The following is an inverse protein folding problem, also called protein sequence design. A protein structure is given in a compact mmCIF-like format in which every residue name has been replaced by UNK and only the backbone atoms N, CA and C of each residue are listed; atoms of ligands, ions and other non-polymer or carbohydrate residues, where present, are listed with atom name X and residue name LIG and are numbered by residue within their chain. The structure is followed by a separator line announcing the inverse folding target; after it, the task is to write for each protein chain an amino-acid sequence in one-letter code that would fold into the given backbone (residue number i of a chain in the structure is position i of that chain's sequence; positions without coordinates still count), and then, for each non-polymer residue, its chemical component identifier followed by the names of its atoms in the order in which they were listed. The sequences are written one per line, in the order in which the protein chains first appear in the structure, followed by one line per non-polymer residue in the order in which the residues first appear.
data_IF_882111447910
#
_entry.id   IF_882111447910
#
_cell.length_a   1.000
_cell.length_b   1.000
_cell.length_c   1.000
_cell.angle_alpha   90.00
_cell.angle_beta   90.00
_cell.angle_gamma   90.00
#
_symmetry.space_group_name_H-M   'P 1'
#
loop_
_entity.id
_entity.type
_entity.pdbx_description
1 polymer ?
#
# COMPACT_ATOMS: atom_id res chain seq x y z
N UNK A 1 -0.26 -12.22 6.83
CA UNK A 1 0.90 -11.03 6.40
C UNK A 1 0.41 -9.98 5.99
N UNK A 2 0.65 -8.91 6.80
CA UNK A 2 0.15 -7.46 6.05
C UNK A 2 1.04 -6.80 5.26
N UNK A 3 0.74 -5.76 4.86
CA UNK A 3 1.76 -4.38 3.88
C UNK A 3 1.08 -3.28 4.76
N UNK A 4 0.18 -3.06 5.51
CA UNK A 4 0.01 -1.84 5.75
C UNK A 4 1.02 -1.79 7.23
N UNK A 5 1.62 -1.09 7.25
CA UNK A 5 2.89 -0.23 8.37
C UNK A 5 4.12 -0.30 7.77
N UNK A 6 4.71 -0.54 6.72
CA UNK A 6 5.10 -0.73 5.46
C UNK A 6 6.55 0.78 5.83
N UNK A 7 5.44 1.58 6.56
CA UNK A 7 6.95 2.95 6.83
C UNK A 7 7.18 2.82 8.39
N UNK A 8 6.51 1.94 9.18
CA UNK A 8 7.13 1.39 10.58
C UNK A 8 8.42 0.55 10.64
N UNK A 9 9.44 1.36 10.58
CA UNK A 9 10.52 0.90 9.91
C UNK A 9 11.09 0.50 11.71
N UNK A 10 10.78 0.70 12.47
CA UNK A 10 11.32 0.43 14.16
C UNK A 10 10.32 -0.19 14.87
N UNK A 11 9.27 -1.13 14.29
CA UNK A 11 8.64 -2.34 14.31
C UNK A 11 9.58 -3.64 14.93
N UNK A 12 10.02 -4.55 16.01
CA UNK A 12 10.78 -5.37 16.09
C UNK A 12 11.06 -6.37 15.25
N UNK A 13 9.76 -6.40 15.00
CA UNK A 13 9.25 -7.37 13.84
C UNK A 13 9.96 -7.49 12.82
N UNK A 14 10.33 -5.52 12.16
CA UNK A 14 10.63 -5.39 10.77
C UNK A 14 12.45 -5.21 11.04
N UNK A 15 12.86 -4.80 12.31
CA UNK A 15 14.11 -5.08 12.58
C UNK A 15 14.98 -6.10 12.36
N UNK A 16 14.04 -6.86 12.49
CA UNK A 16 14.52 -8.77 12.22
C UNK A 16 14.46 -9.21 11.37
N UNK A 17 13.52 -8.57 10.60
CA UNK A 17 13.50 -9.52 8.93
C UNK A 17 13.63 -8.17 7.86
N UNK A 18 14.23 -7.59 8.20
CA UNK A 18 13.45 -5.97 7.13
C UNK A 18 13.13 -6.71 5.75
N UNK A 19 11.49 -7.15 5.74
CA UNK A 19 10.41 -7.62 5.03
C UNK A 19 10.02 -6.31 4.08
N UNK A 20 9.44 -5.23 5.76
CA UNK A 20 9.39 -4.12 4.78
C UNK A 20 9.66 -2.92 4.12
N UNK A 21 10.97 -2.62 4.66
CA UNK A 21 12.31 -2.27 3.72
C UNK A 21 12.38 -2.90 2.67
N UNK A 22 12.54 -4.08 2.53
CA UNK A 22 12.34 -4.34 1.21
C UNK A 22 10.97 -4.42 -0.09
N UNK A 23 9.95 -4.01 0.84
CA UNK A 23 9.15 -4.18 -0.06
C UNK A 23 8.92 -2.28 -0.47
N UNK A 24 8.83 -1.72 0.47
CA UNK A 24 9.18 0.05 0.08
C UNK A 24 9.81 0.04 -1.05
N UNK A 25 11.13 -0.68 -1.34
CA UNK A 25 12.38 -0.41 -2.02
C UNK A 25 11.12 -1.14 -3.31
N UNK A 26 11.06 -2.07 -3.07
CA UNK A 26 10.48 -2.16 -4.27
C UNK A 26 9.02 -1.40 -5.31
N UNK A 27 8.30 -0.79 -4.26
CA UNK A 27 7.55 0.22 -4.98
C UNK A 27 8.46 1.37 -5.51
N UNK A 28 9.52 1.55 -4.73
CA UNK A 28 10.53 3.29 -5.13
C UNK A 28 10.69 2.78 -6.56
N UNK A 29 11.33 1.24 -7.01
CA UNK A 29 11.30 0.72 -8.44
C UNK A 29 10.39 0.59 -9.29
N UNK A 30 9.21 0.38 -8.92
CA UNK A 30 7.94 0.05 -9.57
C UNK A 30 7.92 1.48 -10.23
N UNK A 31 7.63 2.53 -9.33
CA UNK A 31 7.57 4.06 -9.41
C UNK A 31 8.37 4.36 -10.22
N UNK A 32 9.85 4.09 -10.40
CA UNK A 32 11.45 4.84 -11.28
C UNK A 32 10.88 4.31 -12.85
N UNK A 33 10.42 3.32 -12.43
CA UNK A 33 10.17 2.56 -13.90
C UNK A 33 9.71 3.20 -15.52
N UNK A 34 8.93 4.42 -14.53
CA UNK A 34 7.87 5.20 -15.52
C UNK A 34 6.63 4.77 -16.23
N UNK A 35 6.29 3.51 -16.12
CA UNK A 35 5.16 2.63 -16.53
C UNK A 35 4.29 3.10 -15.48
N UNK A 36 3.17 2.83 -15.91
CA UNK A 36 1.73 3.24 -15.26
C UNK A 36 1.12 1.82 -14.29
N UNK A 37 1.36 2.19 -12.82
CA UNK A 37 1.01 1.38 -11.87
C UNK A 37 0.24 1.76 -10.90
N UNK A 38 -0.03 0.75 -10.42
CA UNK A 38 -0.97 0.84 -8.85
C UNK A 38 -0.59 -0.36 -7.66
N UNK A 39 -0.27 0.67 -6.54
CA UNK A 39 0.27 -0.10 -5.59
C UNK A 39 -0.35 -0.02 -4.40
N UNK A 40 -1.07 -1.19 -4.19
CA UNK A 40 -1.97 -1.68 -3.18
C UNK A 40 -1.12 -2.45 -2.48
N UNK A 41 -1.87 -1.95 -0.76
CA UNK A 41 -0.88 -2.07 0.62
C UNK A 41 -2.10 -2.48 1.16
N UNK A 42 -2.48 -3.94 0.92
CA UNK A 42 -3.45 -4.38 1.75
C UNK A 42 -3.00 -4.68 3.22
N UNK A 43 -4.05 -4.52 4.69
CA UNK A 43 -3.86 -4.87 5.55
C UNK A 43 -4.38 -6.37 5.88
N UNK A 44 -4.42 -6.73 6.97
CA UNK A 44 -4.29 -8.11 7.54
C UNK A 44 -5.17 -8.93 7.11
N UNK A 45 -4.80 -9.93 6.49
CA UNK A 45 -5.70 -10.87 5.51
C UNK A 45 -6.42 -12.00 6.01
N UNK A 46 -7.83 -11.93 5.49
CA UNK A 46 -8.90 -12.67 6.20
C UNK A 46 -8.89 -12.52 8.09
N UNK A 47 -8.81 -11.75 8.24
CA UNK A 47 -9.31 -11.46 9.91
C UNK A 47 -9.96 -10.31 9.95
N UNK A 48 -11.01 -10.51 8.55
CA UNK A 48 -12.28 -9.52 8.78
C UNK A 48 -13.58 -10.57 9.14
N UNK A 49 -14.56 -9.58 9.99
CA UNK A 49 -15.79 -10.36 10.03
C UNK A 49 -16.62 -10.09 8.87
N UNK A 50 -18.20 -11.41 8.84
CA UNK A 50 -18.81 -11.49 8.33
C UNK A 50 -19.31 -10.47 7.44
N UNK A 51 -19.36 -9.12 8.22
CA UNK A 51 -20.10 -8.24 8.07
C UNK A 51 -19.10 -7.29 7.73
N UNK A 52 -17.91 -7.24 7.03
CA UNK A 52 -17.24 -6.44 6.84
C UNK A 52 -16.80 -6.00 5.66
N UNK A 53 -17.57 -5.28 4.55
CA UNK A 53 -17.54 -6.20 2.92
C UNK A 53 -17.55 -4.49 2.71
N UNK A 54 -17.48 -2.97 3.11
CA UNK A 54 -17.43 -1.89 2.74
C UNK A 54 -15.52 -1.45 2.11
N UNK A 55 -15.30 -1.68 1.67
CA UNK A 55 -13.85 -1.47 1.09
C UNK A 55 -13.53 0.29 1.29
N UNK A 56 -12.32 0.27 1.78
CA UNK A 56 -11.77 1.90 2.07
C UNK A 56 -10.31 1.71 1.77
N UNK A 57 -10.37 3.08 0.93
CA UNK A 57 -8.74 3.13 0.39
C UNK A 57 -8.41 4.28 1.40
N UNK A 58 -7.33 4.31 2.07
CA UNK A 58 -6.29 5.13 2.74
C UNK A 58 -5.11 5.61 2.06
N UNK A 59 -4.53 6.47 2.40
CA UNK A 59 -3.04 7.30 2.01
C UNK A 59 -2.19 7.53 3.55
N UNK A 60 -0.96 7.18 3.11
CA UNK A 60 -0.11 7.99 4.07
C UNK A 60 0.48 7.17 5.20
N UNK A 61 0.13 5.84 4.74
CA UNK A 61 0.47 4.61 5.72
C UNK A 61 0.60 5.25 7.56
N UNK A 62 -0.45 5.60 7.70
CA UNK A 62 -0.66 6.45 8.94
C UNK A 62 -1.50 5.30 10.59
N UNK A 63 -1.79 4.02 9.67
CA UNK A 63 -2.00 2.80 10.93
C UNK A 63 -0.81 1.75 11.26
N UNK A 64 -0.43 2.02 12.25
CA UNK A 64 0.74 1.60 13.35
C UNK A 64 0.66 0.84 14.30
N UNK A 65 -0.47 0.53 14.43
CA UNK A 65 -0.75 -0.80 15.75
C UNK A 65 0.62 -1.68 16.26
N UNK A 66 0.77 -1.99 14.35
CA UNK A 66 0.92 -3.30 14.51
C UNK A 66 0.03 -4.76 14.92
N UNK A 67 -0.93 -4.64 14.81
CA UNK A 67 -1.97 -5.51 15.10
C UNK A 67 -3.02 -5.54 14.03
N UNK A 68 -4.18 -6.64 14.14
CA UNK A 68 -5.48 -5.99 13.01
C UNK A 68 -6.03 -4.89 12.71
N UNK A 69 -6.13 -4.38 14.13
CA UNK A 69 -6.42 -2.84 14.40
C UNK A 69 -6.46 -2.26 13.28
N UNK A 70 -4.96 -1.89 12.70
CA UNK A 70 -4.52 -1.01 11.19
C UNK A 70 -5.35 -1.38 10.46
N UNK A 71 -6.61 -2.70 10.43
CA UNK A 71 -7.74 -2.93 9.16
C UNK A 71 -6.96 -4.15 8.71
N UNK A 72 -7.79 -5.12 8.41
CA UNK A 72 -8.31 -6.18 7.67
C UNK A 72 -9.11 -6.19 6.51
N UNK A 73 -8.52 -7.42 5.79
CA UNK A 73 -9.29 -7.28 4.15
C UNK A 73 -9.15 -8.93 4.08
N UNK A 74 -10.35 -9.03 3.44
CA UNK A 74 -10.59 -11.02 2.79
C UNK A 74 -9.17 -10.69 1.17
N UNK A 75 -8.99 -11.88 1.08
CA UNK A 75 -8.28 -12.05 -0.33
C UNK A 75 -8.98 -11.81 -1.82
N UNK A 76 -10.38 -12.49 -1.30
CA UNK A 76 -11.81 -11.68 -2.19
C UNK A 76 -11.56 -10.60 -2.85
N UNK A 77 -11.66 -9.51 -1.62
CA UNK A 77 -11.55 -8.22 -1.88
C UNK A 77 -10.55 -7.37 -2.29
N UNK A 78 -9.48 -8.24 -1.71
CA UNK A 78 -8.08 -8.09 -2.55
C UNK A 78 -7.88 -7.91 -4.17
N UNK A 79 -8.53 -9.14 -4.23
CA UNK A 79 -8.57 -9.57 -6.17
C UNK A 79 -9.22 -8.96 -6.54
N UNK A 80 -10.68 -8.21 -6.00
CA UNK A 80 -11.06 -7.45 -7.00
C UNK A 80 -11.01 -6.34 -7.28
N UNK A 81 -9.89 -5.34 -6.02
CA UNK A 81 -9.98 -4.12 -6.01
C UNK A 81 -8.43 -4.18 -7.04
N UNK A 82 -7.58 -5.26 -7.08
CA UNK A 82 -6.79 -5.42 -8.35
C UNK A 82 -7.73 -5.53 -9.50
N UNK A 83 -8.14 -6.73 -9.99
CA UNK A 83 -8.55 -6.72 -11.19
C UNK A 83 -9.56 -5.64 -11.85
N UNK A 84 -9.84 -5.08 -10.43
CA UNK A 84 -10.68 -3.41 -11.14
C UNK A 84 -10.02 -2.37 -11.78
N UNK A 85 -8.57 -2.15 -11.09
CA UNK A 85 -7.38 -1.65 -11.13
C UNK A 85 -6.66 -1.54 -12.42
N UNK A 86 -7.03 -2.85 -13.23
CA UNK A 86 -6.29 -3.37 -14.13
C UNK A 86 -6.93 -2.38 -15.72
N UNK A 87 -8.12 -2.24 -15.34
CA UNK A 87 -9.50 -1.49 -16.38
C UNK A 87 -9.59 -0.17 -16.20
N UNK A 88 -9.23 0.33 -15.29
CA UNK A 88 -9.35 1.83 -14.67
C UNK A 88 -8.31 2.88 -14.56
N UNK A 89 -8.88 4.02 -15.41
CA UNK A 89 -7.78 5.37 -15.74
C UNK A 89 -7.60 5.63 -14.53
N UNK A 90 -8.62 5.87 -13.51
CA UNK A 90 -8.32 6.25 -11.68
C UNK A 90 -7.34 5.76 -11.11
N UNK A 91 -7.13 4.49 -11.26
CA UNK A 91 -6.23 3.76 -10.51
C UNK A 91 -4.67 3.85 -11.09
N UNK A 92 -4.66 4.81 -12.12
CA UNK A 92 -3.03 5.02 -12.22
C UNK A 92 -2.76 6.09 -11.64
N UNK A 93 -1.04 5.34 -11.58
CA UNK A 93 -0.03 5.64 -10.75
C UNK A 93 -0.83 6.16 -9.15
N UNK A 94 -1.40 5.05 -8.71
CA UNK A 94 -1.94 5.44 -7.37
C UNK A 94 -1.32 4.64 -5.98
N UNK A 95 -0.96 4.96 -5.04
CA UNK A 95 -0.27 4.45 -3.80
C UNK A 95 -1.56 4.17 -2.84
N UNK A 96 -1.91 3.26 -2.34
CA UNK A 96 -2.75 3.28 -1.01
C UNK A 96 -3.13 1.99 -0.36
N UNK A 97 -3.70 2.09 1.20
CA UNK A 97 -3.71 1.02 1.91
C UNK A 97 -5.00 0.93 1.91
N UNK A 98 -5.15 -0.76 1.75
CA UNK A 98 -6.84 -1.69 1.39
C UNK A 98 -6.72 -2.13 2.78
N UNK A 99 -7.95 -1.86 3.05
CA UNK A 99 -8.94 -2.77 4.11
C UNK A 99 -10.05 -2.49 4.19
N UNK A 100 -11.36 -3.06 4.71
CA UNK A 100 -12.44 -3.41 4.69
C UNK A 100 -13.03 -3.05 5.93
N UNK A 101 -14.01 -2.13 6.19
CA UNK A 101 -15.08 -1.87 7.34
C UNK A 101 -16.37 -2.57 7.28
N UNK A 102 -17.23 -2.31 8.26
CA UNK A 102 -17.95 -2.77 8.14
C UNK A 102 -19.14 -2.43 7.39
N UNK A 103 -20.17 -2.97 6.80
CA UNK A 103 -21.27 -1.85 6.01
C UNK A 103 -21.03 -2.87 4.14
N UNK A 104 -22.05 -2.45 3.55
CA UNK A 104 -22.20 -2.93 2.31
C UNK A 104 -21.00 -2.95 1.36
N UNK A 105 -20.73 -4.04 0.47
CA UNK A 105 -19.65 -3.61 -0.89
C UNK A 105 -19.85 -2.86 -1.66
N UNK A 106 -19.13 -2.13 -2.14
CA UNK A 106 -19.56 -0.71 -3.27
C UNK A 106 -19.77 -1.24 -4.43
N UNK A 107 -20.38 -1.36 -5.36
CA UNK A 107 -20.72 -1.95 -6.62
C UNK A 107 -19.86 -0.84 -7.81
N UNK A 108 -19.23 0.53 -7.48
CA UNK A 108 -18.25 0.45 -8.34
C UNK A 108 -17.02 1.42 -7.47
N UNK A 109 -15.90 1.10 -7.59
CA UNK A 109 -14.86 1.52 -6.88
C UNK A 109 -13.71 2.47 -7.92
N UNK A 110 -14.32 3.15 -8.88
CA UNK A 110 -13.81 3.93 -9.60
C UNK A 110 -14.15 5.03 -8.86
N UNK A 111 -15.14 5.49 -7.71
CA UNK A 111 -14.72 6.90 -7.08
C UNK A 111 -14.20 6.64 -5.79
N UNK A 112 -13.72 5.56 -5.72
CA UNK A 112 -12.71 5.37 -4.54
C UNK A 112 -11.11 5.63 -4.94
N UNK A 113 -10.97 5.39 -6.37
CA UNK A 113 -9.58 5.08 -6.98
C UNK A 113 -9.50 7.23 -7.44
N UNK A 114 -10.70 7.55 -8.11
CA UNK A 114 -10.71 8.99 -8.24
C UNK A 114 -10.34 9.96 -6.77
N UNK A 115 -11.00 9.62 -5.84
CA UNK A 115 -10.74 10.36 -4.61
C UNK A 115 -9.58 10.77 -3.99
N UNK A 116 -8.30 9.31 -4.59
CA UNK A 116 -6.85 9.13 -4.36
C UNK A 116 -5.92 10.31 -4.93
N UNK A 117 -5.09 10.66 -3.76
CA UNK A 117 -4.20 11.52 -4.75
C UNK A 117 -3.29 10.56 -5.77
N UNK A 118 -2.64 11.20 -6.64
CA UNK A 118 -1.62 10.68 -7.25
C UNK A 118 -0.33 10.73 -6.80
N UNK A 119 0.59 9.78 -7.03
CA UNK A 119 1.86 9.97 -7.10
C UNK A 119 2.81 10.57 -7.60
N UNK A 120 3.49 11.64 -6.78
CA UNK A 120 4.56 12.83 -7.40
C UNK A 120 5.28 12.25 -8.11
N UNK A 121 5.44 12.30 -9.56
CA UNK A 121 6.04 11.63 -10.83
C UNK A 121 7.95 11.96 -10.68
N UNK A 122 8.04 13.01 -10.00
CA UNK A 122 9.39 13.48 -9.23
C UNK A 122 9.67 12.66 -8.03
N UNK A 123 9.23 12.05 -7.39
CA UNK A 123 8.99 11.20 -6.27
C UNK A 123 9.17 9.91 -6.27
N UNK A 124 10.30 8.84 -5.62
CA UNK A 124 9.81 7.57 -5.33
C UNK A 124 9.50 6.95 -4.24
N UNK A 125 8.70 7.99 -3.23
CA UNK A 125 7.94 7.30 -2.29
C UNK A 125 6.64 8.14 -2.83
N UNK A 126 5.49 7.32 -1.92
CA UNK A 126 4.10 6.91 -1.96
C UNK A 126 3.48 8.60 -1.76
N UNK A 127 2.73 9.08 -2.04
CA UNK A 127 2.22 10.50 -2.04
C UNK A 127 1.91 10.15 -0.24
N UNK A 128 2.01 10.91 0.40
CA UNK A 128 1.52 11.56 1.69
C UNK A 128 2.61 10.36 2.82
N UNK A 129 2.97 9.06 2.27
CA UNK A 129 4.36 8.72 3.27
C UNK A 129 5.24 9.42 3.53
N UNK A 130 5.60 9.07 5.21
CA UNK A 130 6.64 9.84 5.90
C UNK A 130 8.12 9.61 5.35
N UNK A 131 8.76 10.56 5.40
CA UNK A 131 9.99 10.47 4.61
C UNK A 131 11.30 9.99 5.38
N UNK A 132 11.07 8.71 5.65
CA UNK A 132 11.91 7.72 6.44
C UNK A 132 12.74 6.58 5.77
N UNK A 133 12.27 6.39 4.50
CA UNK A 133 12.79 5.40 3.45
C UNK A 133 14.63 4.87 4.01
N UNK A 134 14.79 3.48 3.90
CA UNK A 134 15.74 2.83 4.29
C UNK A 134 17.06 3.19 3.97
N UNK A 135 17.69 4.09 4.56
CA UNK A 135 19.27 4.11 3.62
C UNK A 135 20.10 2.84 3.34
N UNK A 136 20.45 2.84 2.65
CA UNK A 136 21.33 1.50 1.95
C UNK A 136 22.64 0.73 3.21
N UNK A 137 22.47 -0.26 2.82
CA UNK A 137 23.20 -1.35 3.66
C UNK A 137 24.59 -0.56 3.16
N UNK A 138 25.33 -0.61 4.41
CA UNK A 138 26.73 0.39 3.80
C UNK A 138 27.55 -0.90 2.43
N UNK A 139 28.25 -0.44 1.90
CA UNK A 139 28.88 -0.96 0.76
C UNK A 139 28.15 -0.96 -0.63
N UNK A 140 26.76 -0.36 -1.12
CA UNK A 140 26.17 -0.28 -2.33
C UNK A 140 25.95 0.83 -2.50
N UNK A 141 27.14 1.17 -3.11
CA UNK A 141 27.21 2.23 -4.13
C UNK A 141 26.60 2.79 -5.16
N UNK A 142 25.88 4.58 -5.39
CA UNK A 142 24.67 4.51 -5.85
C UNK A 142 25.23 5.00 -7.54
N UNK A 143 26.32 4.74 -7.93
CA UNK A 143 26.26 5.01 -9.27
C UNK A 143 26.08 4.11 -10.14
N UNK A 144 24.43 3.97 -10.20
CA UNK A 144 23.76 4.28 -11.99
C UNK A 144 24.16 5.51 -12.17
N UNK A 145 25.06 6.03 -13.45
CA UNK A 145 24.86 6.92 -14.17
C UNK A 145 24.31 6.36 -15.13
#
# INVERSE_FOLDING_TARGET
MTTIGVTKRLSIWNQHTEVHDWKRRAECLVRASGHPYTIVRPGWFDYNNDDEHRIVMLQGDRRHAGTPEDGVISREQIAEVLVSALTNDEAKNKTFELVAERGEAPQDLTPLFADLQTDDPQKNDGVLDIDNMPDLPPGLDTTFS
#
